data_IF_328354002832
#
_entry.id   IF_328354002832
#
_cell.length_a   1.000
_cell.length_b   1.000
_cell.length_c   1.000
_cell.angle_alpha   90.00
_cell.angle_beta   90.00
_cell.angle_gamma   90.00
#
_symmetry.space_group_name_H-M   'P 1'
#
loop_
_entity.id
_entity.type
_entity.pdbx_description
1 polymer ?
#
# COMPACT_ATOMS: atom_id res chain seq x y z
N UNK A 1 -11.60 -5.49 -4.07
CA UNK A 1 -10.88 -4.34 -3.20
C UNK A 1 -10.23 -3.44 -4.49
N UNK A 2 -9.97 -2.56 -3.70
CA UNK A 2 -9.65 -1.04 -4.34
C UNK A 2 -8.64 -0.39 -3.75
N UNK A 3 -7.15 -0.37 -4.72
CA UNK A 3 -6.07 -0.06 -4.18
C UNK A 3 -5.33 1.13 -4.80
N UNK A 4 -4.78 1.63 -3.92
CA UNK A 4 -3.74 3.08 -4.87
C UNK A 4 -2.83 2.69 -5.18
N UNK A 5 -2.52 2.86 -6.12
CA UNK A 5 -0.67 2.17 -6.66
C UNK A 5 0.09 3.70 -6.84
N UNK A 6 1.03 4.39 -6.03
CA UNK A 6 1.35 5.37 -6.15
C UNK A 6 2.76 4.84 -6.44
N UNK A 7 3.49 4.98 -8.01
CA UNK A 7 4.80 4.52 -8.54
C UNK A 7 5.05 5.39 -9.22
N UNK A 8 6.44 4.71 -9.46
CA UNK A 8 7.40 5.75 -10.60
C UNK A 8 6.41 5.10 -12.26
N UNK A 9 6.63 5.70 -13.35
CA UNK A 9 5.65 5.63 -14.32
C UNK A 9 6.35 4.10 -15.13
N UNK A 10 7.41 4.23 -14.58
CA UNK A 10 7.98 2.96 -16.04
C UNK A 10 7.79 1.98 -15.08
N UNK A 11 8.00 1.86 -13.77
CA UNK A 11 7.48 0.70 -12.94
C UNK A 11 6.25 -0.16 -12.86
N UNK A 12 5.02 0.62 -13.29
CA UNK A 12 3.50 0.58 -12.99
C UNK A 12 3.44 -1.06 -13.42
N UNK A 13 3.56 -1.11 -14.72
CA UNK A 13 3.43 -2.20 -15.14
C UNK A 13 3.63 -3.50 -14.06
N UNK A 14 4.77 -3.41 -14.01
CA UNK A 14 5.56 -4.59 -13.10
C UNK A 14 5.01 -4.75 -11.46
N UNK A 15 4.30 -3.65 -11.27
CA UNK A 15 3.58 -3.67 -9.73
C UNK A 15 2.60 -3.76 -9.91
N UNK A 16 2.43 -3.88 -10.86
CA UNK A 16 0.41 -3.93 -11.00
C UNK A 16 -0.07 -5.33 -11.15
N UNK A 17 1.16 -6.20 -12.32
CA UNK A 17 0.99 -7.09 -12.63
C UNK A 17 1.39 -8.29 -11.36
N UNK A 18 2.57 -7.92 -10.73
CA UNK A 18 2.51 -8.92 -9.44
C UNK A 18 1.09 -8.66 -8.11
N UNK A 19 0.68 -7.43 -8.10
CA UNK A 19 -0.84 -7.03 -7.10
C UNK A 19 -1.64 -8.11 -8.02
N UNK A 20 -2.12 -7.86 -9.25
CA UNK A 20 -3.00 -8.71 -10.07
C UNK A 20 -2.86 -10.18 -9.51
N UNK A 21 -1.85 -10.57 -10.14
CA UNK A 21 -1.30 -12.17 -10.11
C UNK A 21 -1.87 -12.73 -8.89
N UNK A 22 -1.42 -11.92 -7.54
CA UNK A 22 -1.61 -12.36 -5.92
C UNK A 22 -3.50 -12.49 -5.98
N UNK A 23 -3.95 -11.21 -6.77
CA UNK A 23 -5.31 -11.54 -6.63
C UNK A 23 -5.98 -11.80 -7.70
N UNK A 24 -5.53 -12.87 -7.65
CA UNK A 24 -6.58 -13.61 -9.30
C UNK A 24 -7.63 -13.89 -9.52
N UNK A 25 -7.89 -14.15 -7.97
CA UNK A 25 -9.20 -15.23 -7.53
C UNK A 25 -10.15 -13.89 -7.08
N UNK A 26 -9.52 -12.99 -7.20
CA UNK A 26 -10.98 -11.80 -6.77
C UNK A 26 -11.45 -10.55 -8.07
N UNK A 27 -11.92 -11.49 -8.40
CA UNK A 27 -12.92 -11.01 -9.61
C UNK A 27 -13.02 -9.11 -9.84
N UNK A 28 -12.62 -8.80 -8.59
CA UNK A 28 -13.38 -6.70 -8.84
C UNK A 28 -12.13 -6.25 -8.01
N UNK A 29 -11.00 -6.44 -7.85
CA UNK A 29 -9.77 -5.83 -8.08
C UNK A 29 -9.34 -4.76 -8.72
N UNK A 30 -9.46 -3.68 -8.23
CA UNK A 30 -9.29 -2.32 -8.76
C UNK A 30 -8.54 -1.47 -8.30
N UNK A 31 -7.12 -1.20 -9.45
CA UNK A 31 -6.14 -0.45 -9.05
C UNK A 31 -5.85 0.58 -9.47
N UNK A 32 -5.94 1.91 -8.95
CA UNK A 32 -5.96 3.17 -9.62
C UNK A 32 -3.88 3.38 -9.66
N UNK A 33 -3.54 3.77 -10.41
CA UNK A 33 -2.78 4.34 -10.88
C UNK A 33 -2.13 5.68 -10.50
N UNK A 34 -1.12 5.91 -9.47
CA UNK A 34 -0.68 7.44 -9.20
C UNK A 34 0.81 7.35 -9.21
N UNK A 35 0.93 9.03 -10.44
CA UNK A 35 2.21 8.94 -10.57
C UNK A 35 3.08 9.70 -9.82
N UNK A 36 2.35 10.69 -9.05
CA UNK A 36 2.83 11.54 -8.26
C UNK A 36 2.34 11.89 -6.88
N UNK A 37 2.68 13.16 -6.36
CA UNK A 37 2.15 13.33 -4.96
C UNK A 37 0.79 14.07 -4.79
N UNK A 38 0.83 15.14 -6.49
CA UNK A 38 -0.49 15.75 -6.71
C UNK A 38 -1.69 14.54 -6.80
N UNK A 39 -1.44 13.88 -7.90
CA UNK A 39 -1.80 12.48 -7.57
C UNK A 39 -2.97 11.77 -6.66
N UNK A 40 -1.94 11.50 -5.64
CA UNK A 40 -2.30 10.73 -5.03
C UNK A 40 -3.00 11.39 -4.08
N UNK A 41 -2.77 13.10 -3.37
CA UNK A 41 -3.47 14.06 -2.65
C UNK A 41 -4.90 13.69 -3.49
N UNK A 42 -5.28 14.00 -4.56
CA UNK A 42 -6.41 14.54 -5.24
C UNK A 42 -7.03 12.76 -4.88
N UNK A 43 -6.55 11.44 -4.80
CA UNK A 43 -7.22 10.22 -5.58
C UNK A 43 -7.65 10.14 -3.90
N UNK A 44 -7.04 10.50 -2.56
CA UNK A 44 -7.26 9.83 -1.31
C UNK A 44 -8.18 10.75 -0.87
N UNK A 45 -8.25 12.07 -1.43
CA UNK A 45 -9.30 13.27 -1.07
C UNK A 45 -10.75 13.00 -2.06
N UNK A 46 -10.86 12.57 -2.85
CA UNK A 46 -11.59 11.81 -3.57
C UNK A 46 -12.59 10.00 -3.95
N UNK A 47 -11.86 9.54 -3.10
CA UNK A 47 -11.79 8.15 -3.13
C UNK A 47 -11.29 7.35 -1.73
N UNK A 48 -12.72 6.32 -1.41
CA UNK A 48 -11.99 5.28 -0.47
C UNK A 48 -11.26 4.37 -0.95
N UNK A 49 -9.89 3.90 -0.34
CA UNK A 49 -9.05 2.87 -0.81
C UNK A 49 -9.31 1.83 0.14
N UNK A 50 -9.28 0.89 -0.41
CA UNK A 50 -8.97 -0.80 0.38
C UNK A 50 -7.48 -0.66 1.05
N UNK A 51 -5.80 -0.14 0.47
CA UNK A 51 -5.21 -0.18 1.25
C UNK A 51 -4.27 0.48 0.15
N UNK A 52 -3.62 1.13 0.37
CA UNK A 52 -2.64 2.23 -0.23
C UNK A 52 -1.12 1.95 -1.23
N UNK A 53 -0.74 1.55 -1.47
CA UNK A 53 0.80 0.36 -1.92
C UNK A 53 1.70 2.05 -2.26
N UNK A 54 2.42 2.04 -1.59
CA UNK A 54 4.04 3.01 -2.12
C UNK A 54 5.26 2.60 -2.77
N UNK A 55 4.78 2.61 -4.23
CA UNK A 55 6.78 1.76 -4.33
C UNK A 55 7.42 2.59 -5.15
N UNK A 56 8.06 4.04 -4.18
CA UNK A 56 8.41 5.08 -5.16
C UNK A 56 9.76 4.74 -4.56
N UNK A 57 10.71 5.30 -5.10
CA UNK A 57 12.14 4.57 -4.27
C UNK A 57 12.81 6.23 -3.61
N UNK A 58 13.52 5.74 -2.81
CA UNK A 58 14.24 7.20 -2.28
C UNK A 58 13.25 8.09 -1.49
N UNK A 59 13.48 9.48 -1.31
CA UNK A 59 13.10 10.24 -0.45
C UNK A 59 11.60 10.79 -0.86
N UNK A 60 11.44 10.63 -2.54
CA UNK A 60 9.77 10.69 -2.93
C UNK A 60 8.93 9.52 -2.09
N UNK A 61 9.64 7.91 -2.21
CA UNK A 61 9.47 7.71 -1.40
C UNK A 61 8.20 7.74 -0.07
N UNK A 62 9.34 8.41 0.97
CA UNK A 62 8.95 8.38 2.54
C UNK A 62 8.06 9.86 2.34
N UNK A 63 8.09 10.67 1.30
CA UNK A 63 7.36 11.81 1.34
C UNK A 63 5.60 11.41 1.22
N UNK A 64 5.73 10.63 0.44
CA UNK A 64 4.65 9.87 -0.18
C UNK A 64 3.59 8.71 0.79
N UNK A 65 4.53 8.34 1.66
CA UNK A 65 4.14 7.55 2.29
C UNK A 65 4.01 8.65 4.00
N UNK A 66 4.37 9.53 3.94
CA UNK A 66 4.27 10.29 4.95
C UNK A 66 2.80 11.36 4.74
N UNK A 67 2.70 12.10 3.56
CA UNK A 67 1.46 12.13 2.87
C UNK A 67 0.06 11.36 2.60
N UNK A 68 0.52 10.15 2.21
CA UNK A 68 -0.58 8.89 2.82
C UNK A 68 -1.37 8.36 4.39
N UNK A 69 -0.79 8.73 5.04
CA UNK A 69 -0.82 8.31 6.57
C UNK A 69 -1.28 9.89 6.96
N UNK A 70 -1.02 11.42 6.81
CA UNK A 70 -2.14 12.30 7.03
C UNK A 70 -3.29 12.47 6.02
N UNK A 71 -3.70 12.10 5.11
CA UNK A 71 -4.72 12.27 4.19
C UNK A 71 -5.66 10.80 4.54
N UNK A 72 -5.31 9.80 4.52
CA UNK A 72 -6.12 8.78 4.97
C UNK A 72 -5.10 7.93 6.19
N UNK A 73 -5.49 8.43 7.60
CA UNK A 73 -5.17 7.48 8.46
C UNK A 73 -5.80 6.25 8.82
N UNK A 74 -6.58 6.40 8.32
CA UNK A 74 -7.01 4.84 8.77
C UNK A 74 -7.06 4.23 7.68
N UNK A 75 -6.29 4.12 6.39
CA UNK A 75 -6.38 3.16 5.45
C UNK A 75 -5.30 2.22 5.51
N UNK A 76 -5.14 1.17 5.25
CA UNK A 76 -3.66 0.85 5.72
C UNK A 76 -2.84 0.81 4.54
N UNK A 77 -1.32 0.89 4.90
CA UNK A 77 -0.55 1.07 3.76
C UNK A 77 0.99 -0.11 3.74
N UNK A 78 1.15 -0.13 2.52
CA UNK A 78 2.25 -0.95 2.68
C UNK A 78 2.95 -0.01 1.59
N UNK A 79 4.33 -0.18 2.23
CA UNK A 79 5.49 0.51 1.73
C UNK A 79 6.08 -0.21 0.96
N UNK A 80 6.92 -0.12 -0.23
CA UNK A 80 7.50 -0.73 -1.00
C UNK A 80 9.03 -0.33 -1.18
N UNK A 81 9.86 -0.32 -0.50
CA UNK A 81 11.03 0.45 -0.55
C UNK A 81 12.37 0.14 -0.87
N UNK A 82 12.96 0.91 -1.66
CA UNK A 82 14.24 0.18 -2.26
C UNK A 82 15.56 0.63 -1.10
N UNK A 83 15.20 1.27 -0.18
CA UNK A 83 15.97 1.52 1.11
C UNK A 83 15.49 1.06 2.58
N UNK A 84 16.52 0.38 3.00
CA UNK A 84 16.08 -0.40 4.60
C UNK A 84 16.28 0.81 5.64
N UNK A 85 17.34 1.58 5.61
CA UNK A 85 16.71 2.68 6.24
C UNK A 85 15.60 3.41 7.21
N UNK A 86 14.84 3.30 5.89
CA UNK A 86 13.00 3.98 5.90
C UNK A 86 12.65 2.34 6.72
N UNK A 87 12.94 1.87 7.65
CA UNK A 87 12.26 0.87 8.13
C UNK A 87 11.96 1.46 9.60
N UNK A 88 12.87 1.99 10.31
CA UNK A 88 11.90 2.71 11.71
C UNK A 88 11.27 3.78 11.11
N UNK A 89 11.28 4.15 10.49
CA UNK A 89 10.39 5.61 9.90
C UNK A 89 9.07 4.81 9.67
N UNK A 90 8.82 3.83 8.88
CA UNK A 90 7.95 3.14 8.76
C UNK A 90 7.03 2.70 10.20
N UNK A 91 7.97 2.01 11.16
CA UNK A 91 7.37 1.67 12.53
C UNK A 91 6.88 3.27 13.07
N UNK A 92 7.66 4.19 13.38
CA UNK A 92 7.14 5.08 13.58
C UNK A 92 5.99 6.02 13.04
N UNK A 93 5.59 5.68 12.27
CA UNK A 93 4.30 6.00 11.12
C UNK A 93 3.03 4.90 11.23
N UNK A 94 3.36 3.95 12.03
CA UNK A 94 2.45 2.86 12.25
C UNK A 94 1.87 2.57 10.90
N UNK A 95 2.86 1.71 9.54
CA UNK A 95 2.59 2.04 8.70
C UNK A 95 3.06 -0.02 8.64
N UNK A 96 1.96 -0.67 8.28
CA UNK A 96 1.26 -2.08 8.74
C UNK A 96 2.19 -2.89 7.93
N UNK A 97 2.86 -2.11 6.73
CA UNK A 97 3.94 -3.43 6.15
C UNK A 97 4.76 -2.20 5.22
N UNK A 98 5.79 -2.85 5.72
CA UNK A 98 7.33 -2.36 4.79
C UNK A 98 8.16 -3.22 4.12
N UNK A 99 8.33 -3.15 2.77
CA UNK A 99 8.68 -4.41 2.22
C UNK A 99 10.28 -3.81 0.92
N UNK A 100 10.63 -4.56 1.13
CA UNK A 100 12.28 -4.18 -0.06
C UNK A 100 11.40 -5.06 -1.28
N UNK A 101 11.80 -3.73 -1.94
CA UNK A 101 11.72 -3.75 -3.68
C UNK A 101 11.81 -5.39 -4.06
N UNK A 102 12.83 -6.15 -3.70
CA UNK A 102 13.42 -6.98 -3.72
C UNK A 102 12.56 -8.55 -2.99
N UNK A 103 11.36 -8.06 -2.60
CA UNK A 103 10.92 -9.27 -1.73
C UNK A 103 9.81 -10.15 -2.88
N UNK A 104 10.11 -11.43 -2.24
CA UNK A 104 9.52 -12.16 -2.75
C UNK A 104 7.86 -12.48 -2.86
N UNK A 105 6.92 -12.75 -3.91
CA UNK A 105 5.82 -12.55 -4.13
C UNK A 105 5.14 -13.40 -2.84
N UNK A 106 5.92 -14.26 -2.06
CA UNK A 106 5.30 -14.77 -0.97
C UNK A 106 4.80 -13.86 0.26
N UNK A 107 6.38 -12.89 0.35
CA UNK A 107 6.30 -11.88 1.22
C UNK A 107 5.21 -10.33 0.59
N UNK A 108 5.22 -10.49 -0.72
CA UNK A 108 4.33 -9.12 -0.68
C UNK A 108 2.85 -9.95 -0.86
N UNK A 109 2.24 -11.36 -0.75
CA UNK A 109 1.35 -11.46 -0.69
C UNK A 109 0.71 -11.76 1.22
N UNK A 110 1.66 -12.14 1.65
CA UNK A 110 1.26 -12.09 3.37
C UNK A 110 1.06 -10.87 3.52
N UNK A 111 2.05 -9.71 3.06
CA UNK A 111 1.52 -8.29 3.33
C UNK A 111 0.02 -7.97 3.14
N UNK A 112 -0.49 -8.29 2.03
CA UNK A 112 -1.61 -7.84 1.44
C UNK A 112 -2.37 -8.41 2.23
N UNK A 113 -2.21 -9.90 2.62
CA UNK A 113 -3.58 -10.59 2.80
C UNK A 113 -3.51 -10.07 4.91
N UNK A 114 -2.85 -9.91 5.20
CA UNK A 114 -2.36 -9.41 6.46
C UNK A 114 -3.59 -8.18 6.89
N UNK A 115 -3.66 -7.12 5.71
CA UNK A 115 -3.70 -5.97 5.68
C UNK A 115 -5.61 -6.42 5.18
N UNK A 116 -5.76 -6.78 4.63
CA UNK A 116 -7.24 -7.66 4.16
C UNK A 116 -7.79 -8.19 5.31
N UNK A 117 -7.07 -8.83 6.41
CA UNK A 117 -7.53 -9.62 7.18
C UNK A 117 -7.89 -8.83 8.17
N UNK A 118 -7.31 -7.73 8.48
CA UNK A 118 -6.87 -6.90 9.84
C UNK A 118 -8.02 -6.01 9.79
N UNK A 119 -8.80 -5.47 7.91
CA UNK A 119 -9.72 -4.86 7.81
C UNK A 119 -10.94 -5.75 8.15
N UNK A 120 -11.09 -6.98 7.96
CA UNK A 120 -12.51 -7.89 8.27
C UNK A 120 -12.31 -8.72 9.97
N UNK A 121 -11.03 -8.54 10.17
CA UNK A 121 -10.50 -8.61 11.53
C UNK A 121 -10.43 -7.91 12.34
N UNK A 122 -10.37 -6.55 12.52
CA UNK A 122 -10.92 -5.55 13.21
C UNK A 122 -12.56 -5.56 13.97
N UNK A 123 -13.42 -5.88 12.95
CA UNK A 123 -14.60 -6.11 13.27
C UNK A 123 -14.93 -6.74 14.31
N UNK A 124 -14.26 -8.17 14.03
CA UNK A 124 -14.18 -9.21 14.96
C UNK A 124 -13.02 -9.04 16.16
N UNK A 125 -12.51 -8.87 16.27
CA UNK A 125 -11.77 -8.17 17.44
C UNK A 125 -12.35 -7.43 18.07
N UNK A 126 -12.96 -6.56 17.75
CA UNK A 126 -13.75 -5.23 18.62
C UNK A 126 -15.47 -6.23 18.85
N UNK A 127 -15.62 -7.36 17.97
CA UNK A 127 -16.80 -8.02 19.19
C UNK A 127 -16.12 -9.33 19.80
N UNK A 128 -14.87 -9.23 20.26
CA UNK A 128 -14.01 -10.17 20.90
C UNK A 128 -13.82 -9.46 22.21
N UNK A 129 -13.52 -8.41 22.52
CA UNK A 129 -13.37 -7.20 23.25
C UNK A 129 -14.69 -7.17 24.02
#
# INVERSE_FOLDING_TARGET
>A
MKIALCTELRNVEWFESRLRSLFEGDGQLVIDELWNEKQLSQALRRSRYHAVVIAVTGARGLEAAIQAKQLAPEVPLVWWSDDENFALIAYQLHIPAFLSIDCSDQELYEAMESIRKRRYGNANCAMQL
#
